data_IF_716153899321
#
_entry.id   IF_716153899321
#
_cell.length_a   1.000
_cell.length_b   1.000
_cell.length_c   1.000
_cell.angle_alpha   90.00
_cell.angle_beta   90.00
_cell.angle_gamma   90.00
#
_symmetry.space_group_name_H-M   'P 1'
#
loop_
_entity.id
_entity.type
_entity.pdbx_description
1 polymer ?
#
# COMPACT_ATOMS: atom_id res chain seq x y z
N UNK A 1 -13.15 9.72 -2.05
CA UNK A 1 -12.16 10.07 -1.81
C UNK A 1 -11.29 9.05 -1.05
N UNK A 2 -11.82 8.65 0.26
CA UNK A 2 -11.40 7.74 0.88
C UNK A 2 -10.88 6.38 0.11
N UNK A 3 -11.80 5.55 -0.09
CA UNK A 3 -11.88 4.40 -0.82
C UNK A 3 -10.29 4.39 -2.33
N UNK A 4 -10.24 5.88 -2.59
CA UNK A 4 -8.84 5.82 -3.28
C UNK A 4 -7.97 5.92 -2.71
N UNK A 5 -7.77 6.28 -1.72
CA UNK A 5 -6.54 6.59 -0.71
C UNK A 5 -6.53 4.54 -0.38
N UNK A 6 -7.30 4.41 -0.07
CA UNK A 6 -7.83 2.97 1.00
C UNK A 6 -6.55 1.72 -0.55
N UNK A 7 -7.15 2.25 -2.02
CA UNK A 7 -6.65 1.62 -2.71
C UNK A 7 -5.20 1.83 -3.21
N UNK A 8 -4.59 3.15 -3.26
CA UNK A 8 -3.66 3.15 -3.31
C UNK A 8 -2.44 2.65 -2.21
N UNK A 9 -2.52 2.86 -0.64
CA UNK A 9 -2.02 2.26 0.10
C UNK A 9 -1.79 0.83 -0.14
N UNK A 10 -2.91 -0.09 -0.92
CA UNK A 10 -3.03 -1.72 -0.65
C UNK A 10 -2.11 -1.81 -2.22
N UNK A 11 -1.91 -1.12 -3.22
CA UNK A 11 -0.85 -1.02 -3.84
C UNK A 11 0.77 -0.37 -3.56
N UNK A 12 0.40 0.52 -2.88
CA UNK A 12 2.17 0.89 -1.97
C UNK A 12 2.48 -0.11 -1.63
N UNK A 13 1.80 -1.30 -0.24
CA UNK A 13 2.18 -2.07 0.15
C UNK A 13 2.34 -3.09 -0.05
N UNK A 14 1.40 -3.35 -1.09
CA UNK A 14 1.87 -4.63 -2.16
C UNK A 14 3.38 -4.57 -2.63
N UNK A 15 3.40 -2.98 -3.52
CA UNK A 15 4.58 -3.15 -4.30
C UNK A 15 6.16 -3.01 -3.04
N UNK A 16 5.43 -2.68 -2.17
CA UNK A 16 6.89 -2.47 -0.46
C UNK A 16 7.06 -4.02 -0.42
N UNK A 17 5.67 -4.71 -0.12
CA UNK A 17 6.32 -6.52 0.22
C UNK A 17 6.65 -7.63 -0.52
N UNK A 18 6.75 -6.71 -2.08
CA UNK A 18 7.13 -7.81 -3.12
C UNK A 18 9.08 -7.43 -3.18
N UNK A 19 9.14 -5.87 -2.91
CA UNK A 19 10.38 -5.58 -2.64
C UNK A 19 11.03 -5.93 -1.52
N UNK A 20 10.36 -6.02 -0.66
CA UNK A 20 10.88 -6.37 0.66
C UNK A 20 11.90 -8.30 0.78
N UNK A 21 10.51 -8.76 0.21
CA UNK A 21 10.65 -9.92 -0.44
C UNK A 21 12.08 -10.26 -1.14
N UNK A 22 12.21 -9.81 -2.11
CA UNK A 22 13.05 -9.66 -3.23
C UNK A 22 14.63 -9.46 -2.22
N UNK A 23 14.63 -8.45 -1.44
CA UNK A 23 15.73 -7.99 -0.54
C UNK A 23 16.05 -9.18 0.88
N UNK A 24 15.05 -9.45 1.15
CA UNK A 24 15.04 -10.94 2.15
C UNK A 24 15.78 -11.88 1.70
N UNK A 25 15.60 -12.24 0.05
CA UNK A 25 16.22 -12.71 -0.42
C UNK A 25 17.66 -13.37 -1.01
N UNK A 26 17.44 -11.46 -1.45
CA UNK A 26 19.23 -10.79 -1.59
C UNK A 26 20.09 -11.39 -0.29
N UNK A 27 19.47 -11.34 0.74
CA UNK A 27 20.61 -11.18 2.20
C UNK A 27 20.66 -12.67 2.37
N UNK A 28 19.59 -13.56 2.25
CA UNK A 28 19.90 -14.95 2.18
C UNK A 28 21.20 -15.26 1.35
N UNK A 29 20.88 -15.13 -0.05
CA UNK A 29 21.98 -15.47 -1.01
C UNK A 29 23.32 -14.89 -0.58
N UNK A 30 23.49 -13.53 -0.34
CA UNK A 30 24.53 -13.12 0.40
C UNK A 30 25.00 -13.87 1.45
N UNK A 31 24.52 -14.74 2.60
CA UNK A 31 24.87 -14.82 3.48
C UNK A 31 25.33 -16.71 2.71
N UNK A 32 24.63 -17.31 1.95
CA UNK A 32 25.28 -18.48 1.65
C UNK A 32 26.76 -18.48 0.47
N UNK A 33 26.94 -16.79 -0.21
CA UNK A 33 27.89 -16.86 -0.74
C UNK A 33 28.89 -16.68 0.32
N UNK A 34 28.62 -15.98 1.59
CA UNK A 34 29.77 -15.40 2.33
C UNK A 34 30.16 -17.17 3.38
N UNK A 35 29.51 -18.22 3.29
CA UNK A 35 30.07 -19.48 3.63
C UNK A 35 30.94 -19.94 2.60
N UNK A 36 30.44 -19.61 1.66
CA UNK A 36 31.26 -20.38 -0.08
C UNK A 36 32.77 -19.23 0.52
N UNK A 37 32.41 -18.10 0.54
CA UNK A 37 33.73 -17.54 0.88
C UNK A 37 34.91 -17.99 1.51
N UNK A 38 34.45 -18.04 3.12
CA UNK A 38 34.99 -19.05 4.32
C UNK A 38 35.74 -19.63 3.98
N UNK A 39 34.99 -21.09 3.08
CA UNK A 39 35.65 -22.65 2.76
C UNK A 39 36.56 -22.00 2.08
N UNK A 40 36.70 -20.95 1.33
CA UNK A 40 37.54 -21.11 -0.19
C UNK A 40 39.10 -20.38 0.88
N UNK A 41 39.06 -20.05 2.17
CA UNK A 41 40.34 -19.28 2.50
C UNK A 41 41.00 -20.59 2.66
N UNK A 42 40.46 -21.91 2.63
CA UNK A 42 41.06 -23.17 3.06
C UNK A 42 42.42 -22.92 1.79
N UNK A 43 43.77 -23.60 1.98
CA UNK A 43 44.43 -23.96 0.52
C UNK A 43 44.09 -25.14 -0.30
N UNK A 44 43.58 -26.41 0.55
CA UNK A 44 43.25 -27.38 0.27
C UNK A 44 41.93 -27.94 -0.80
N UNK A 45 41.15 -26.54 -0.83
CA UNK A 45 39.76 -26.27 -1.74
C UNK A 45 40.15 -26.17 -3.04
N UNK A 46 38.75 -26.42 -3.89
CA UNK A 46 38.77 -26.47 -5.71
C UNK A 46 38.26 -24.62 -5.67
N UNK A 47 39.28 -23.49 -5.65
CA UNK A 47 38.49 -22.59 -6.03
C UNK A 47 37.84 -21.81 -6.91
N UNK A 48 38.62 -22.72 -8.21
CA UNK A 48 37.77 -22.85 -9.10
C UNK A 48 36.06 -22.63 -9.51
N UNK A 49 36.24 -24.12 -8.77
CA UNK A 49 34.37 -24.54 -8.36
C UNK A 49 33.96 -23.53 -7.31
N UNK A 50 34.68 -23.35 -6.20
CA UNK A 50 34.14 -22.15 -5.56
C UNK A 50 33.36 -21.20 -6.45
N UNK A 51 34.50 -20.50 -6.96
CA UNK A 51 34.18 -19.29 -7.62
C UNK A 51 32.74 -19.64 -8.97
N UNK A 52 32.43 -20.69 -9.55
CA UNK A 52 32.02 -20.60 -10.38
C UNK A 52 30.24 -20.63 -9.68
N UNK A 53 30.13 -21.40 -8.29
CA UNK A 53 29.10 -21.53 -7.66
C UNK A 53 28.70 -20.29 -6.96
N UNK A 54 29.96 -19.17 -6.80
CA UNK A 54 29.69 -17.59 -6.50
C UNK A 54 28.92 -16.78 -7.56
N UNK A 55 29.66 -17.50 -8.66
CA UNK A 55 28.73 -16.34 -10.16
C UNK A 55 27.54 -16.69 -10.20
N UNK A 56 26.80 -18.56 -10.25
CA UNK A 56 25.98 -18.32 -10.33
C UNK A 56 24.87 -17.45 -9.29
N UNK A 57 25.16 -17.79 -7.78
CA UNK A 57 24.29 -16.67 -7.27
C UNK A 57 24.28 -15.37 -7.23
N UNK A 58 25.29 -14.50 -7.63
CA UNK A 58 25.43 -13.67 -7.93
C UNK A 58 23.93 -13.17 -9.23
N UNK A 59 24.53 -14.23 -10.36
CA UNK A 59 23.40 -14.31 -11.67
C UNK A 59 21.98 -14.59 -10.58
N UNK A 60 21.77 -14.91 -9.66
CA UNK A 60 20.76 -15.50 -8.84
C UNK A 60 20.09 -14.15 -8.31
N UNK A 61 21.19 -13.17 -7.68
CA UNK A 61 20.67 -11.96 -7.08
C UNK A 61 20.24 -10.70 -7.99
N UNK A 62 20.98 -10.58 -9.04
CA UNK A 62 20.32 -10.21 -10.22
C UNK A 62 19.62 -10.20 -10.80
N UNK A 63 18.82 -11.72 -10.97
CA UNK A 63 17.52 -12.18 -11.50
C UNK A 63 16.60 -11.33 -10.23
N UNK A 64 16.85 -11.45 -8.79
CA UNK A 64 15.81 -11.30 -8.04
C UNK A 64 15.67 -9.71 -8.30
N UNK A 65 16.77 -9.16 -7.97
CA UNK A 65 16.53 -7.22 -8.36
C UNK A 65 15.90 -7.23 -9.31
N UNK A 66 16.18 -7.87 -10.82
CA UNK A 66 14.87 -7.77 -11.98
C UNK A 66 13.64 -8.06 -11.91
N UNK A 67 13.51 -9.06 -10.83
CA UNK A 67 12.33 -9.57 -11.01
C UNK A 67 10.88 -9.05 -9.99
N UNK A 68 11.62 -8.49 -8.98
CA UNK A 68 11.52 -7.89 -7.81
C UNK A 68 10.31 -6.64 -8.50
N UNK A 69 9.26 -6.60 -9.18
CA UNK A 69 8.27 -5.46 -9.56
C UNK A 69 6.54 -6.21 -9.05
N UNK A 70 6.29 -4.75 -8.88
CA UNK A 70 4.65 -5.09 -9.00
C UNK A 70 4.07 -3.75 -9.24
N UNK A 71 3.24 -4.11 -10.58
CA UNK A 71 2.36 -3.11 -11.51
C UNK A 71 3.41 -2.56 -12.15
N UNK A 72 4.66 -2.88 -12.65
CA UNK A 72 5.84 -2.06 -13.34
C UNK A 72 6.57 -1.00 -12.47
N UNK A 73 6.71 -1.30 -10.83
CA UNK A 73 7.08 -0.12 -10.45
C UNK A 73 8.30 -1.71 -9.63
N UNK A 74 9.88 -1.51 -9.29
CA UNK A 74 10.59 -2.08 -8.85
C UNK A 74 11.30 -1.23 -8.20
N UNK A 75 11.09 -1.28 -6.58
CA UNK A 75 12.19 -0.12 -5.50
C UNK A 75 13.34 -0.57 -5.08
N UNK A 76 13.55 -1.59 -5.76
CA UNK A 76 15.03 -2.41 -5.59
C UNK A 76 16.31 -1.92 -6.85
N UNK A 77 15.46 -1.14 -7.96
CA UNK A 77 16.22 -0.44 -9.37
C UNK A 77 16.20 1.25 -8.68
N UNK A 78 17.27 1.74 -9.72
CA UNK A 78 17.48 3.02 -9.25
C UNK A 78 16.57 3.44 -10.18
N UNK A 79 15.40 3.45 -11.47
CA UNK A 79 14.54 3.36 -11.64
C UNK A 79 13.16 2.46 -11.28
N UNK A 80 12.67 2.87 -10.56
CA UNK A 80 11.26 2.68 -9.94
C UNK A 80 10.19 2.20 -10.91
N UNK A 81 10.17 3.46 -11.60
CA UNK A 81 8.89 3.41 -12.92
C UNK A 81 9.04 2.92 -14.20
N UNK A 82 10.58 2.95 -14.95
CA UNK A 82 11.10 2.97 -15.89
C UNK A 82 11.18 4.59 -16.29
N UNK A 83 10.61 5.30 -15.79
CA UNK A 83 11.12 7.04 -16.22
C UNK A 83 12.09 7.62 -15.72
N UNK A 84 12.41 7.28 -14.86
CA UNK A 84 13.71 7.71 -13.89
C UNK A 84 13.08 8.16 -12.60
N UNK A 85 12.36 7.40 -11.94
CA UNK A 85 11.91 7.52 -10.62
C UNK A 85 12.80 7.28 -9.73
N UNK A 86 13.33 7.96 -8.62
CA UNK A 86 14.05 7.24 -7.52
C UNK A 86 13.20 7.04 -6.47
N UNK A 87 11.66 6.94 -6.20
CA UNK A 87 10.51 6.87 -5.14
C UNK A 87 9.52 6.42 -5.48
N UNK A 88 8.75 5.90 -4.82
CA UNK A 88 7.27 5.44 -4.81
C UNK A 88 6.27 6.30 -4.22
N UNK A 89 6.04 7.19 -4.91
CA UNK A 89 4.85 8.06 -4.64
C UNK A 89 2.93 7.51 -3.93
N UNK A 90 3.16 7.15 -3.05
CA UNK A 90 1.74 6.66 -2.46
C UNK A 90 0.85 7.15 -1.30
N UNK A 91 -0.16 7.40 -2.25
CA UNK A 91 -1.65 8.35 -1.47
C UNK A 91 -1.87 7.94 -0.07
N UNK A 92 -1.92 9.11 0.29
CA UNK A 92 -1.89 8.69 1.94
C UNK A 92 -2.67 9.35 2.92
N UNK A 93 -3.41 10.72 2.40
CA UNK A 93 -4.50 11.45 2.81
C UNK A 93 -4.25 12.53 1.47
N UNK A 94 -5.91 13.15 1.55
CA UNK A 94 -6.46 14.19 1.11
C UNK A 94 -6.42 15.29 1.81
N UNK A 95 -5.82 16.27 1.73
CA UNK A 95 -6.67 17.32 3.09
C UNK A 95 -7.09 18.56 2.34
N UNK A 96 -7.84 18.63 3.21
CA UNK A 96 -8.91 19.61 2.84
C UNK A 96 -9.01 20.60 3.95
N UNK A 97 -8.45 22.46 3.34
CA UNK A 97 -8.69 23.40 4.21
C UNK A 97 -10.34 23.85 4.08
N UNK A 98 -10.99 23.89 4.82
CA UNK A 98 -12.63 24.72 4.73
C UNK A 98 -13.48 24.08 3.83
N UNK A 99 -14.69 24.46 3.93
CA UNK A 99 -15.63 23.60 3.12
C UNK A 99 -15.76 23.89 1.53
N UNK A 100 -15.09 25.32 0.83
CA UNK A 100 -14.64 25.68 -0.17
C UNK A 100 -12.96 25.14 -0.80
N UNK A 101 -12.25 24.67 0.00
CA UNK A 101 -10.97 24.48 -0.43
C UNK A 101 -10.68 23.41 -1.43
N UNK A 102 -9.68 23.38 -2.17
CA UNK A 102 -9.60 21.88 -3.20
C UNK A 102 -8.87 21.28 -2.70
N UNK A 103 -9.04 19.51 -2.63
CA UNK A 103 -8.53 18.54 -1.70
C UNK A 103 -7.15 18.76 -2.52
N UNK A 104 -5.70 18.50 -1.41
CA UNK A 104 -4.31 18.55 -2.06
C UNK A 104 -4.13 17.18 -1.62
N UNK A 105 -3.10 16.63 -2.42
CA UNK A 105 -2.89 15.36 -1.98
C UNK A 105 -1.59 14.94 -1.17
N UNK A 106 -1.90 14.26 -0.55
CA UNK A 106 -0.78 14.33 0.93
C UNK A 106 0.21 13.02 0.28
N UNK A 107 1.22 12.90 0.20
CA UNK A 107 2.09 10.93 -0.40
C UNK A 107 2.94 10.46 0.68
N UNK A 108 2.63 9.09 0.62
CA UNK A 108 4.02 8.92 1.53
C UNK A 108 4.88 8.64 0.13
N UNK A 109 6.11 8.93 0.24
CA UNK A 109 7.01 8.45 -0.55
C UNK A 109 8.24 7.85 0.24
N UNK A 110 8.07 6.45 -0.79
CA UNK A 110 8.91 5.32 -0.41
C UNK A 110 10.07 5.74 -1.55
N UNK A 111 11.08 5.54 -0.91
CA UNK A 111 12.66 5.58 -1.74
C UNK A 111 13.11 4.17 -2.09
N UNK A 112 13.74 4.19 -3.21
CA UNK A 112 13.81 3.19 -3.55
C UNK A 112 15.77 2.83 -2.93
N UNK A 113 15.63 1.87 -3.01
CA UNK A 113 17.29 1.06 -2.41
C UNK A 113 18.18 0.67 -3.29
N UNK A 114 18.00 0.68 -4.53
CA UNK A 114 18.89 0.89 -5.54
C UNK A 114 20.07 -0.02 -5.27
N UNK A 115 19.40 -1.56 -5.25
CA UNK A 115 20.66 -2.42 -5.53
C UNK A 115 21.06 -2.77 -6.66
N UNK A 116 20.60 -1.84 -8.10
CA UNK A 116 21.40 -1.87 -9.61
C UNK A 116 22.64 -1.56 -9.23
N UNK A 117 22.54 -0.25 -8.42
CA UNK A 117 23.69 0.20 -8.62
C UNK A 117 24.76 0.23 -6.99
N UNK A 118 24.02 0.08 -6.18
CA UNK A 118 24.49 -0.30 -4.88
C UNK A 118 25.52 -1.53 -4.31
N UNK A 119 24.82 -2.80 -4.84
CA UNK A 119 24.75 -3.88 -4.30
C UNK A 119 25.68 -4.55 -6.22
N UNK A 120 27.13 -4.47 -6.20
CA UNK A 120 27.99 -4.86 -7.24
C UNK A 120 28.38 -6.14 -6.94
N UNK A 121 27.66 -7.51 -6.80
CA UNK A 121 28.46 -8.39 -6.73
C UNK A 121 28.93 -9.05 -7.50
N UNK A 122 28.47 -8.69 -8.93
CA UNK A 122 29.23 -9.05 -9.97
C UNK A 122 30.92 -8.51 -9.87
N UNK A 123 31.50 -7.22 -9.75
CA UNK A 123 32.48 -6.69 -9.62
C UNK A 123 32.69 -7.06 -8.54
N UNK A 124 32.78 -8.15 -7.37
CA UNK A 124 33.82 -8.50 -6.71
C UNK A 124 35.26 -9.36 -6.80
N UNK A 125 35.98 -9.63 -6.12
CA UNK A 125 37.24 -9.82 -6.17
C UNK A 125 36.86 -11.31 -6.80
N UNK A 126 37.37 -12.02 -8.19
CA UNK A 126 37.14 -13.17 -8.48
C UNK A 126 38.49 -14.53 -7.20
N UNK A 127 37.51 -14.98 -6.45
CA UNK A 127 38.24 -16.19 -6.36
C UNK A 127 39.26 -17.42 -6.48
N UNK A 128 40.72 -16.91 -6.61
CA UNK A 128 41.81 -17.89 -7.33
C UNK A 128 42.56 -18.67 -6.59
N UNK A 129 42.83 -18.41 -4.88
CA UNK A 129 43.42 -18.77 -4.11
C UNK A 129 43.11 -18.04 -2.55
N UNK A 130 43.81 -18.29 -1.47
CA UNK A 130 42.93 -17.77 -0.04
C UNK A 130 43.08 -16.18 -0.10
N UNK A 131 44.10 -15.99 -0.36
CA UNK A 131 44.63 -14.43 -0.55
C UNK A 131 43.04 -13.50 -0.67
N UNK A 132 42.47 -14.06 -2.31
CA UNK A 132 41.54 -13.56 -2.94
C UNK A 132 40.54 -13.81 -2.44
N UNK A 133 40.33 -14.72 -1.98
CA UNK A 133 38.90 -15.09 -0.90
C UNK A 133 38.66 -14.62 0.53
N UNK A 134 40.15 -13.80 1.16
CA UNK A 134 39.75 -13.13 2.18
C UNK A 134 39.78 -11.25 1.70
N UNK A 135 39.81 -11.48 0.25
CA UNK A 135 39.63 -9.62 0.14
C UNK A 135 38.69 -9.81 -0.48
N UNK A 136 37.75 -10.93 -1.22
CA UNK A 136 36.17 -10.88 -1.44
C UNK A 136 35.20 -11.45 -0.73
N UNK A 137 35.71 -11.46 0.98
CA UNK A 137 35.03 -11.65 2.05
C UNK A 137 34.86 -10.26 2.09
N UNK A 138 35.61 -9.19 2.34
CA UNK A 138 35.43 -8.35 2.76
C UNK A 138 34.70 -6.72 1.93
N UNK A 139 34.76 -7.38 0.74
CA UNK A 139 34.07 -7.02 -0.26
C UNK A 139 32.78 -7.18 -0.33
N UNK A 140 31.92 -8.71 -0.11
CA UNK A 140 30.63 -9.37 0.28
C UNK A 140 30.17 -8.79 1.53
N UNK A 141 30.90 -8.36 2.72
CA UNK A 141 30.57 -7.98 3.97
C UNK A 141 29.90 -6.63 4.18
N UNK A 142 30.68 -5.67 2.99
CA UNK A 142 30.20 -4.41 2.89
C UNK A 142 28.88 -4.30 1.97
N UNK A 143 28.89 -5.21 0.95
CA UNK A 143 27.64 -5.69 0.10
C UNK A 143 26.31 -6.21 1.23
N UNK A 144 26.67 -6.83 2.21
CA UNK A 144 26.09 -7.18 2.94
C UNK A 144 25.26 -6.23 4.10
N UNK A 145 25.94 -5.58 4.22
CA UNK A 145 25.57 -4.25 5.39
C UNK A 145 24.49 -3.28 4.14
N UNK A 146 24.78 -3.02 2.66
CA UNK A 146 24.08 -2.28 2.01
C UNK A 146 22.47 -3.15 2.19
N UNK A 147 22.79 -4.35 1.57
CA UNK A 147 21.24 -5.36 1.36
C UNK A 147 20.69 -4.99 2.91
N UNK A 148 21.20 -5.36 4.10
CA UNK A 148 20.79 -4.96 4.94
C UNK A 148 19.88 -3.89 5.55
N UNK A 149 20.56 -3.02 5.20
CA UNK A 149 20.05 -1.49 5.76
C UNK A 149 19.08 -1.29 4.74
N UNK A 150 19.09 -2.00 3.32
CA UNK A 150 18.20 -1.33 2.09
C UNK A 150 16.46 -2.40 2.63
N UNK A 151 16.79 -3.53 3.26
CA UNK A 151 15.51 -4.72 3.63
C UNK A 151 15.02 -3.86 5.07
N UNK A 152 16.32 -3.06 6.00
CA UNK A 152 15.50 -2.69 7.19
C UNK A 152 14.89 -1.37 6.96
N UNK A 153 15.47 -0.60 5.47
CA UNK A 153 14.19 0.61 5.42
C UNK A 153 12.91 0.35 4.32
N UNK A 154 12.79 -0.44 3.21
CA UNK A 154 12.10 -0.80 3.33
C UNK A 154 10.59 -1.62 4.10
N UNK A 155 11.11 -2.18 5.44
CA UNK A 155 10.27 -2.70 6.26
C UNK A 155 10.10 -1.53 7.44
N UNK A 156 10.52 -0.28 7.51
CA UNK A 156 10.06 0.84 8.03
C UNK A 156 8.87 1.56 7.17
N UNK A 157 9.02 1.48 6.13
CA UNK A 157 7.93 2.34 5.04
C UNK A 157 6.91 1.30 4.81
N UNK A 158 7.39 -0.19 4.74
CA UNK A 158 5.93 -1.14 4.94
C UNK A 158 5.33 -0.58 6.17
N UNK A 159 5.56 -0.83 7.85
CA UNK A 159 5.28 -0.26 8.61
C UNK A 159 4.30 1.03 8.38
N UNK A 160 5.08 1.54 8.31
CA UNK A 160 4.43 3.48 7.77
C UNK A 160 3.04 3.40 7.04
N UNK A 161 3.28 2.31 5.71
CA UNK A 161 2.20 2.22 5.18
C UNK A 161 0.84 1.52 5.35
N UNK A 162 1.36 0.54 6.46
CA UNK A 162 0.49 0.02 7.20
C UNK A 162 -0.61 0.80 8.32
N UNK A 163 0.65 1.22 9.20
CA UNK A 163 -0.16 2.39 9.85
C UNK A 163 -0.79 3.08 9.67
N UNK A 164 -0.59 3.77 8.35
CA UNK A 164 -1.53 4.82 7.56
C UNK A 164 -2.46 4.50 7.37
N UNK A 165 -2.70 2.78 6.67
CA UNK A 165 -4.27 2.41 5.66
C UNK A 165 -5.01 2.08 7.20
N UNK A 166 -4.48 1.54 8.28
CA UNK A 166 -4.98 1.31 9.61
C UNK A 166 -5.69 3.26 10.36
N UNK A 167 -5.01 4.15 9.78
CA UNK A 167 -5.10 5.26 10.46
C UNK A 167 -6.42 5.62 9.68
N UNK A 168 -6.46 5.26 8.24
CA UNK A 168 -7.81 5.70 7.15
C UNK A 168 -9.21 4.94 7.17
N UNK A 169 -8.55 3.57 7.93
CA UNK A 169 -9.59 2.77 7.64
C UNK A 169 -10.64 3.38 9.06
N UNK A 170 -10.21 3.34 10.32
CA UNK A 170 -10.85 3.99 11.52
C UNK A 170 -11.32 5.45 11.50
N UNK A 171 -10.87 6.37 10.35
CA UNK A 171 -11.24 7.80 9.85
C UNK A 171 -12.47 7.38 9.60
N UNK A 172 -12.11 6.57 8.22
CA UNK A 172 -13.60 6.27 7.19
C UNK A 172 -14.83 5.56 8.28
N UNK A 173 -14.63 4.69 9.15
CA UNK A 173 -15.63 4.49 10.20
C UNK A 173 -16.15 4.99 11.14
N UNK A 174 -15.24 6.57 11.49
CA UNK A 174 -15.81 7.41 11.84
C UNK A 174 -16.93 8.28 11.46
N UNK A 175 -15.93 8.43 10.38
CA UNK A 175 -17.22 9.51 8.98
C UNK A 175 -18.35 8.54 8.69
N UNK A 176 -18.15 7.38 8.62
CA UNK A 176 -19.83 6.70 8.61
C UNK A 176 -20.49 6.87 10.06
N UNK A 177 -20.46 6.99 11.00
CA UNK A 177 -21.11 6.50 12.07
C UNK A 177 -21.87 8.25 12.24
N UNK A 178 -20.87 9.34 12.10
CA UNK A 178 -21.10 10.72 11.80
C UNK A 178 -22.49 11.03 10.59
N UNK A 179 -21.98 10.56 9.91
CA UNK A 179 -23.08 10.76 8.66
C UNK A 179 -24.24 9.86 8.95
N UNK A 180 -24.42 8.74 9.88
CA UNK A 180 -25.57 7.89 9.67
C UNK A 180 -26.51 8.76 11.05
N UNK A 181 -25.40 9.10 12.07
CA UNK A 181 -26.02 9.80 13.03
C UNK A 181 -26.79 11.45 12.74
N UNK A 182 -26.50 12.05 11.53
CA UNK A 182 -26.81 12.86 10.95
C UNK A 182 -28.19 12.80 10.50
N UNK A 183 -27.75 11.59 9.25
CA UNK A 183 -29.16 11.12 8.66
C UNK A 183 -30.00 9.96 9.24
N UNK A 184 -30.01 9.36 10.25
CA UNK A 184 -30.99 9.12 11.32
C UNK A 184 -31.93 9.72 11.99
N UNK A 185 -31.52 11.30 12.18
CA UNK A 185 -31.85 11.94 12.71
C UNK A 185 -33.14 12.59 11.77
N UNK A 186 -32.95 13.03 10.71
CA UNK A 186 -33.11 13.73 9.43
C UNK A 186 -34.30 12.52 9.01
N UNK A 187 -33.92 10.88 9.16
CA UNK A 187 -35.17 10.04 8.86
C UNK A 187 -36.53 9.63 9.63
N UNK A 188 -36.28 10.55 11.28
CA UNK A 188 -37.09 10.02 12.11
C UNK A 188 -38.19 11.27 11.82
N UNK A 189 -37.54 12.69 11.57
CA UNK A 189 -38.45 13.90 10.92
C UNK A 189 -39.41 13.49 10.46
N UNK A 190 -38.63 13.04 8.86
CA UNK A 190 -39.18 12.58 7.89
C UNK A 190 -40.43 11.42 8.01
N UNK A 191 -40.04 10.36 8.55
CA UNK A 191 -40.88 9.65 8.97
C UNK A 191 -42.11 10.75 9.61
N UNK A 192 -42.11 11.22 10.68
CA UNK A 192 -42.75 11.53 11.36
C UNK A 192 -43.75 12.69 10.43
N UNK A 193 -43.51 13.54 9.63
CA UNK A 193 -44.05 14.17 8.49
C UNK A 193 -44.78 13.41 8.09
N UNK A 194 -43.88 12.53 7.07
CA UNK A 194 -44.89 11.68 6.38
C UNK A 194 -46.38 10.72 7.25
N UNK A 195 -46.48 10.14 8.13
CA UNK A 195 -47.26 9.76 8.80
C UNK A 195 -48.18 11.24 8.92
N UNK A 196 -47.56 12.55 9.65
CA UNK A 196 -49.17 13.75 9.15
C UNK A 196 -49.52 13.75 7.88
N UNK A 197 -48.65 13.81 7.24
CA UNK A 197 -48.95 13.86 5.50
C UNK A 197 -50.47 12.87 5.32
N UNK A 198 -50.50 11.62 5.33
CA UNK A 198 -50.95 10.51 5.51
C UNK A 198 -52.25 10.57 6.54
N UNK A 199 -51.98 11.20 7.73
CA UNK A 199 -52.97 11.31 8.55
C UNK A 199 -54.32 12.73 8.12
N UNK A 200 -53.54 13.71 7.69
CA UNK A 200 -53.95 14.84 6.80
C UNK A 200 -54.93 14.70 5.55
N UNK A 201 -54.45 13.50 5.01
CA UNK A 201 -54.62 13.12 3.67
C UNK A 201 -56.10 12.32 4.10
N UNK A 202 -56.26 11.39 4.99
CA UNK A 202 -57.00 11.08 5.37
C UNK A 202 -58.07 11.48 5.76
N UNK A 203 -58.18 12.68 6.89
CA UNK A 203 -58.93 13.66 7.66
C UNK A 203 -59.26 14.62 6.07
N UNK A 204 -58.64 15.07 5.17
CA UNK A 204 -59.43 15.81 3.91
C UNK A 204 -60.34 15.01 3.36
N UNK A 205 -59.99 13.82 2.98
CA UNK A 205 -60.77 12.63 2.08
C UNK A 205 -62.16 12.53 3.22
N UNK A 206 -62.49 12.71 4.76
CA UNK A 206 -63.05 12.46 4.96
C UNK A 206 -64.04 13.58 5.05
N UNK A 207 -63.21 14.81 5.32
CA UNK A 207 -64.00 15.62 5.27
C UNK A 207 -65.01 16.62 3.93
N UNK A 208 -64.14 15.73 2.97
CA UNK A 208 -64.88 16.26 1.20
C UNK A 208 -65.71 15.25 1.25
N UNK A 209 -66.39 14.13 1.75
CA UNK A 209 -66.90 12.76 2.54
C UNK A 209 -68.16 13.84 2.77
N UNK A 210 -68.25 14.33 4.34
CA UNK A 210 -68.98 15.35 4.75
C UNK A 210 -69.87 16.28 3.99
N UNK A 211 -68.35 17.12 3.45
CA UNK A 211 -68.91 18.25 2.25
C UNK A 211 -69.85 17.73 1.57
N UNK A 212 -69.50 16.72 0.80
CA UNK A 212 -70.55 16.26 -0.61
C UNK A 212 -71.97 15.71 0.07
N UNK A 213 -71.91 14.99 1.25
CA UNK A 213 -73.07 14.41 1.68
C UNK A 213 -73.89 15.23 2.18
N UNK A 214 -73.40 16.61 2.54
CA UNK A 214 -74.02 17.77 3.22
C UNK A 214 -75.24 18.14 2.44
N UNK A 215 -75.57 18.41 1.02
CA UNK A 215 -76.28 19.16 -0.56
C UNK A 215 -77.40 17.59 -0.53
N UNK A 216 -76.96 16.69 -0.11
CA UNK A 216 -77.86 15.44 -0.67
C UNK A 216 -78.95 15.24 0.25
N UNK A 217 -78.62 15.88 1.67
CA UNK A 217 -79.48 15.66 3.10
C UNK A 217 -80.36 17.21 2.94
N UNK A 218 -79.86 17.86 2.27
CA UNK A 218 -80.96 19.38 1.97
C UNK A 218 -81.72 18.97 0.80
N UNK A 219 -81.17 18.71 -0.21
CA UNK A 219 -82.35 18.10 -1.35
C UNK A 219 -83.47 16.76 -0.70
N UNK A 220 -82.75 16.01 0.17
CA UNK A 220 -83.99 14.68 0.96
C UNK A 220 -85.36 15.89 1.36
N UNK A 221 -84.55 16.71 1.94
CA UNK A 221 -85.87 17.64 2.89
C UNK A 221 -86.88 18.70 1.57
N UNK A 222 -85.99 18.98 1.09
CA UNK A 222 -87.31 19.57 0.10
C UNK A 222 -87.78 19.27 -1.60
N UNK A 223 -88.10 17.40 -1.09
CA UNK A 223 -88.91 16.50 -2.07
C UNK A 223 -90.39 15.50 -1.16
#
# INVERSE_FOLDING_TARGET
GFEAISESLAVGEATVAVASAGAEQIVEKLTEMKELIVSAQSENVDHAKIQADITKKSDQILSIISAAQFNGANLLSDDVDGNGATALGVLASLDRVGATGVPTPTLISVASVDFVTNLDVAGMTSISDSTTAATALGELEALMIVAIDGAAALGADSARITDQGEFVSKLTDSMKMGVSSMTDTDMEEASARLKALQTQQQLAVQSLSIANSAPESIMQLFR
#
